data_IF_886568870980
#
_entry.id   IF_886568870980
#
_cell.length_a   1.000
_cell.length_b   1.000
_cell.length_c   1.000
_cell.angle_alpha   90.00
_cell.angle_beta   90.00
_cell.angle_gamma   90.00
#
_symmetry.space_group_name_H-M   'P 1'
#
loop_
_entity.id
_entity.type
_entity.pdbx_description
1 polymer ?
#
# COMPACT_ATOMS: atom_id res chain seq x y z
N UNK A 1 -24.46 41.21 -59.47
CA UNK A 1 -24.62 39.75 -59.44
C UNK A 1 -23.60 39.11 -59.31
N UNK A 2 -23.16 38.95 -58.12
CA UNK A 2 -21.71 38.50 -57.91
C UNK A 2 -21.49 37.44 -57.81
N UNK A 3 -20.23 36.65 -58.44
CA UNK A 3 -19.51 35.69 -58.38
C UNK A 3 -17.82 35.62 -58.29
N UNK A 4 -17.43 35.96 -56.93
CA UNK A 4 -15.85 36.52 -56.87
C UNK A 4 -15.57 34.84 -56.67
N UNK A 5 -14.44 34.24 -57.47
CA UNK A 5 -13.15 33.34 -56.70
C UNK A 5 -12.50 33.70 -55.64
N UNK A 6 -12.75 32.63 -55.31
CA UNK A 6 -11.62 32.80 -53.84
C UNK A 6 -11.39 30.70 -53.86
N UNK A 7 -9.67 30.99 -54.76
CA UNK A 7 -8.87 29.61 -53.99
C UNK A 7 -9.12 29.44 -52.87
N UNK A 8 -9.25 27.62 -52.49
CA UNK A 8 -8.85 27.09 -51.78
C UNK A 8 -7.53 26.26 -51.56
N UNK A 9 -6.36 27.18 -51.07
CA UNK A 9 -5.16 26.71 -51.19
C UNK A 9 -5.34 25.39 -49.48
N UNK A 10 -5.03 24.26 -50.21
CA UNK A 10 -4.58 23.36 -49.20
C UNK A 10 -3.44 23.41 -48.63
N UNK A 11 -3.48 23.57 -46.92
CA UNK A 11 -2.50 23.58 -46.37
C UNK A 11 -2.82 22.08 -45.54
N UNK A 12 -1.93 21.31 -45.71
CA UNK A 12 -2.03 20.11 -45.09
C UNK A 12 -0.33 20.76 -43.96
N UNK A 13 -1.42 20.90 -42.60
CA UNK A 13 -0.93 21.04 -41.27
C UNK A 13 -0.14 19.42 -40.90
N UNK A 14 1.29 18.97 -41.30
CA UNK A 14 2.02 18.37 -40.28
C UNK A 14 2.54 19.18 -39.34
N UNK A 15 1.75 18.58 -38.00
CA UNK A 15 2.40 19.26 -37.03
C UNK A 15 3.46 18.14 -36.37
N UNK A 16 4.71 18.35 -36.66
CA UNK A 16 5.87 17.29 -36.16
C UNK A 16 5.85 17.95 -34.26
N UNK A 17 5.42 17.35 -33.44
CA UNK A 17 5.70 18.02 -32.32
C UNK A 17 7.10 17.66 -31.94
N UNK A 18 8.16 18.64 -32.37
CA UNK A 18 9.25 18.01 -31.81
C UNK A 18 9.25 18.89 -30.40
N UNK A 19 8.98 16.99 -29.04
CA UNK A 19 9.32 17.70 -27.91
C UNK A 19 10.67 17.48 -27.67
N UNK A 20 11.09 18.57 -27.48
CA UNK A 20 12.65 19.25 -27.24
C UNK A 20 12.57 18.50 -25.45
N UNK A 21 13.29 18.15 -25.20
CA UNK A 21 13.88 16.91 -24.28
C UNK A 21 15.07 17.90 -23.84
N UNK A 22 14.43 19.12 -23.14
CA UNK A 22 15.02 19.57 -22.22
C UNK A 22 15.66 18.61 -21.48
N UNK A 23 17.00 18.08 -21.07
CA UNK A 23 17.48 17.69 -20.41
C UNK A 23 18.63 18.91 -19.56
N UNK A 24 18.13 18.48 -18.49
CA UNK A 24 19.11 18.76 -17.20
C UNK A 24 18.42 17.82 -16.02
N UNK A 25 19.69 16.84 -16.13
CA UNK A 25 19.38 16.11 -14.83
C UNK A 25 19.88 16.67 -13.41
N UNK A 26 18.85 16.75 -12.63
CA UNK A 26 19.25 17.01 -11.35
C UNK A 26 18.47 15.94 -10.91
N UNK A 27 20.03 15.08 -11.02
CA UNK A 27 20.01 13.88 -9.85
C UNK A 27 20.04 14.35 -9.00
N UNK A 28 19.64 13.60 -7.73
CA UNK A 28 19.88 13.63 -6.08
C UNK A 28 21.45 14.08 -5.86
N UNK A 29 21.61 15.23 -6.36
CA UNK A 29 22.97 16.19 -6.03
C UNK A 29 23.11 16.42 -4.50
N UNK A 30 23.14 15.52 -3.25
CA UNK A 30 23.71 15.85 -2.23
C UNK A 30 24.83 16.15 -2.49
N UNK A 31 25.34 17.80 -2.93
CA UNK A 31 26.69 18.19 -2.55
C UNK A 31 26.86 18.54 -1.00
N UNK A 32 27.14 17.75 -0.17
CA UNK A 32 28.18 18.84 0.74
C UNK A 32 29.31 17.48 0.50
N UNK A 33 30.13 18.22 0.39
CA UNK A 33 31.69 18.04 0.75
C UNK A 33 31.59 17.88 1.87
N UNK A 34 31.49 16.75 2.91
CA UNK A 34 32.15 16.47 4.46
C UNK A 34 32.06 15.34 4.58
N UNK A 35 32.71 14.04 4.85
CA UNK A 35 31.95 12.67 5.04
C UNK A 35 31.66 12.14 6.05
N UNK A 36 30.65 13.12 6.55
CA UNK A 36 29.44 12.46 7.66
C UNK A 36 28.25 12.34 6.80
N UNK A 37 27.43 11.00 6.64
CA UNK A 37 26.13 10.86 5.95
C UNK A 37 25.19 11.48 7.36
N UNK A 38 24.38 12.48 6.73
CA UNK A 38 23.45 12.87 7.34
C UNK A 38 22.25 11.82 8.11
N UNK A 39 22.02 11.99 9.06
CA UNK A 39 20.71 10.91 9.04
C UNK A 39 19.11 11.59 7.90
N UNK A 40 18.65 10.42 7.59
CA UNK A 40 17.58 10.76 7.18
C UNK A 40 16.29 10.17 7.88
N UNK A 41 16.33 11.14 9.27
CA UNK A 41 15.07 10.98 9.81
C UNK A 41 13.62 10.48 8.50
N UNK A 42 13.06 9.38 9.13
CA UNK A 42 12.23 9.10 8.34
C UNK A 42 11.22 9.44 9.17
N UNK A 43 9.85 9.89 8.51
CA UNK A 43 8.56 10.54 8.77
C UNK A 43 7.40 9.42 8.23
N UNK A 44 6.23 9.78 9.01
CA UNK A 44 4.73 9.19 8.88
C UNK A 44 4.16 10.51 8.23
N UNK A 45 3.57 10.73 7.08
CA UNK A 45 3.04 12.23 6.60
C UNK A 45 1.73 11.16 6.30
N UNK A 46 0.33 12.13 6.21
CA UNK A 46 -1.29 11.44 5.80
C UNK A 46 -1.76 12.53 4.58
N UNK A 47 -2.45 11.63 3.90
CA UNK A 47 -3.03 12.75 2.73
C UNK A 47 -4.43 12.13 2.95
N UNK A 48 -5.51 12.44 2.49
CA UNK A 48 -6.90 11.99 2.10
C UNK A 48 -6.87 11.43 0.48
N UNK A 49 -6.70 10.27 0.20
CA UNK A 49 -6.78 9.22 -0.62
C UNK A 49 -7.81 8.97 -1.29
N UNK A 50 -8.13 8.45 -2.69
CA UNK A 50 -9.22 8.23 -3.37
C UNK A 50 -9.23 6.65 -3.38
N UNK A 51 -9.98 5.95 -3.65
CA UNK A 51 -9.77 4.39 -3.59
C UNK A 51 -11.22 3.40 -4.09
N UNK A 52 -10.63 2.94 -4.47
CA UNK A 52 -11.98 1.85 -5.69
C UNK A 52 -12.96 1.37 -4.04
N UNK A 53 -14.23 1.42 -4.36
CA UNK A 53 -15.05 0.51 -3.50
C UNK A 53 -16.50 -0.14 -4.54
N UNK A 54 -17.06 -1.09 -4.96
CA UNK A 54 -18.42 -1.15 -5.31
C UNK A 54 -19.12 -0.44 -5.06
N UNK A 55 -20.57 -0.60 -5.71
CA UNK A 55 -21.47 0.46 -5.61
C UNK A 55 -22.17 0.33 -4.23
N UNK A 56 -21.80 -0.61 -3.48
CA UNK A 56 -22.32 -0.51 -1.98
C UNK A 56 -21.18 -0.23 -1.31
N UNK A 57 -20.25 0.31 -1.96
CA UNK A 57 -18.81 1.10 -1.11
C UNK A 57 -18.05 0.30 -0.13
N UNK A 58 -17.98 -0.97 -0.62
CA UNK A 58 -17.59 -2.19 -0.29
C UNK A 58 -15.67 -1.92 -0.81
N UNK A 59 -14.76 -1.98 -0.13
CA UNK A 59 -13.35 -1.80 -0.46
C UNK A 59 -12.79 -2.86 -1.30
N UNK A 60 -12.13 -2.99 -2.46
CA UNK A 60 -11.62 -3.67 -3.16
C UNK A 60 -9.70 -3.63 -3.18
N UNK A 61 -9.16 -5.20 -2.95
CA UNK A 61 -8.25 -5.15 -2.75
C UNK A 61 -7.10 -5.86 -4.06
N UNK A 62 -6.10 -5.46 -4.08
CA UNK A 62 -4.71 -6.04 -4.66
C UNK A 62 -3.95 -7.15 -3.99
N UNK A 63 -3.41 -8.09 -4.69
CA UNK A 63 -2.83 -9.48 -3.81
C UNK A 63 -1.41 -9.20 -4.91
N UNK A 64 -0.27 -8.61 -3.94
CA UNK A 64 1.16 -8.67 -4.21
C UNK A 64 1.91 -10.01 -5.12
N UNK A 65 1.04 -11.49 -4.95
CA UNK A 65 1.89 -12.56 -5.15
C UNK A 65 0.91 -13.03 -6.38
N UNK A 66 -0.16 -12.02 -6.83
CA UNK A 66 -0.66 -12.15 -8.21
C UNK A 66 0.78 -12.09 -8.97
N UNK A 67 0.15 -12.91 -10.28
CA UNK A 67 0.91 -12.14 -11.52
C UNK A 67 -0.17 -11.42 -12.28
N UNK A 68 0.38 -10.89 -13.45
CA UNK A 68 -0.53 -9.59 -14.28
C UNK A 68 -0.96 -10.63 -14.84
N UNK A 69 -2.65 -10.15 -15.34
CA UNK A 69 -3.47 -10.89 -15.73
C UNK A 69 -3.67 -12.34 -14.83
N UNK A 70 -3.28 -12.32 -13.73
CA UNK A 70 -3.83 -13.60 -13.27
C UNK A 70 -3.38 -14.08 -11.79
N UNK A 71 -4.60 -14.35 -11.16
CA UNK A 71 -4.93 -14.70 -9.55
C UNK A 71 -4.44 -15.76 -9.59
N UNK A 72 -3.29 -15.78 -8.33
CA UNK A 72 -2.58 -17.04 -7.57
C UNK A 72 -3.11 -17.22 -5.64
N UNK A 73 -4.31 -16.56 -6.17
CA UNK A 73 -5.08 -16.61 -4.92
C UNK A 73 -6.19 -17.92 -5.10
N UNK A 74 -5.81 -19.22 -4.24
CA UNK A 74 -6.24 -20.06 -4.69
C UNK A 74 -7.70 -20.75 -4.00
N UNK A 75 -8.49 -21.70 -4.17
CA UNK A 75 -9.50 -22.23 -3.97
C UNK A 75 -10.35 -21.68 -2.02
N UNK A 76 -9.18 -21.92 -1.26
CA UNK A 76 -8.82 -21.96 -0.09
C UNK A 76 -8.87 -20.19 0.23
N UNK A 77 -7.88 -19.50 -0.45
CA UNK A 77 -8.02 -18.56 -0.35
C UNK A 77 -8.85 -17.83 -0.98
N UNK A 78 -9.99 -17.95 -1.72
CA UNK A 78 -10.67 -17.39 -1.96
C UNK A 78 -12.03 -17.05 -1.23
N UNK A 79 -12.04 -18.07 -0.24
CA UNK A 79 -12.77 -17.83 0.78
C UNK A 79 -12.84 -16.63 1.57
N UNK A 80 -11.73 -16.33 1.89
CA UNK A 80 -11.10 -15.17 2.53
C UNK A 80 -10.97 -13.57 1.44
N UNK A 81 -10.38 -14.37 0.48
CA UNK A 81 -10.06 -12.80 -0.58
C UNK A 81 -11.21 -13.66 -1.81
N UNK A 82 -12.10 -13.36 -1.64
CA UNK A 82 -13.57 -13.32 -3.09
C UNK A 82 -12.94 -12.66 -4.64
N UNK A 83 -12.60 -13.07 -5.43
CA UNK A 83 -12.47 -12.06 -6.37
C UNK A 83 -13.41 -11.35 -7.05
N UNK A 84 -13.39 -10.33 -7.23
CA UNK A 84 -14.55 -9.41 -7.60
C UNK A 84 -15.01 -9.33 -9.18
N UNK A 85 -16.19 -9.81 -8.81
CA UNK A 85 -16.81 -9.41 -10.45
C UNK A 85 -17.75 -8.52 -10.99
N UNK A 86 -17.24 -8.49 -12.56
CA UNK A 86 -18.14 -7.03 -12.87
C UNK A 86 -17.60 -7.23 -14.50
N UNK A 87 -18.18 -6.26 -15.15
CA UNK A 87 -18.64 -6.49 -16.64
C UNK A 87 -17.29 -5.31 -16.61
N UNK A 88 -16.56 -5.08 -18.27
CA UNK A 88 -15.82 -4.37 -18.74
C UNK A 88 -16.26 -2.86 -18.91
N UNK A 89 -15.45 -2.10 -18.60
CA UNK A 89 -15.15 -0.55 -18.01
C UNK A 89 -15.18 0.06 -19.46
N UNK A 90 -15.26 1.55 -19.43
CA UNK A 90 -14.89 2.21 -20.61
C UNK A 90 -13.17 2.34 -20.39
N UNK A 91 -13.01 2.45 -18.90
CA UNK A 91 -11.47 2.45 -18.09
C UNK A 91 -10.39 1.91 -18.98
N UNK A 92 -9.27 2.68 -19.67
CA UNK A 92 -8.26 2.20 -20.04
C UNK A 92 -7.29 1.38 -18.60
N UNK A 93 -7.93 1.69 -17.00
CA UNK A 93 -6.87 0.97 -15.98
C UNK A 93 -7.53 -0.22 -15.43
N UNK A 94 -9.05 -0.46 -15.51
CA UNK A 94 -10.02 -1.06 -14.84
C UNK A 94 -10.73 -1.89 -16.34
N UNK A 95 -10.27 -3.27 -16.00
CA UNK A 95 -10.61 -4.01 -17.29
C UNK A 95 -10.92 -5.52 -17.12
N UNK A 96 -11.56 -6.81 -17.24
CA UNK A 96 -12.22 -7.85 -17.51
C UNK A 96 -10.91 -8.35 -17.63
N UNK A 97 -10.43 -9.40 -16.33
CA UNK A 97 -8.97 -10.34 -16.43
C UNK A 97 -9.75 -11.11 -17.67
N UNK A 98 -8.40 -11.35 -18.33
CA UNK A 98 -8.05 -12.30 -19.56
C UNK A 98 -9.02 -13.77 -19.07
N UNK A 99 -9.92 -13.45 -20.05
CA UNK A 99 -10.70 -15.20 -20.07
C UNK A 99 -11.44 -15.37 -18.45
N UNK A 100 -12.32 -14.45 -17.62
CA UNK A 100 -12.50 -14.57 -16.73
C UNK A 100 -13.82 -13.49 -16.99
N UNK A 101 -14.37 -13.64 -15.68
CA UNK A 101 -15.65 -12.72 -15.61
C UNK A 101 -15.30 -11.42 -14.28
N UNK A 102 -13.97 -11.51 -13.66
CA UNK A 102 -13.58 -10.86 -12.68
C UNK A 102 -12.98 -9.61 -13.36
N UNK A 103 -12.95 -8.09 -12.56
CA UNK A 103 -12.42 -7.51 -12.90
C UNK A 103 -10.59 -7.49 -12.80
N UNK A 104 -10.00 -6.12 -13.22
CA UNK A 104 -8.56 -5.91 -12.41
C UNK A 104 -8.27 -4.81 -12.98
N UNK A 105 -7.50 -4.29 -12.12
CA UNK A 105 -6.64 -2.75 -11.78
C UNK A 105 -5.45 -3.01 -12.31
N UNK A 106 -5.11 -1.70 -13.63
CA UNK A 106 -3.93 -2.35 -14.33
C UNK A 106 -3.23 -3.41 -14.41
N UNK A 107 -4.20 -4.42 -14.46
CA UNK A 107 -3.82 -6.19 -15.16
C UNK A 107 -3.86 -6.69 -13.77
N UNK A 108 -3.47 -6.33 -12.29
CA UNK A 108 -4.00 -6.96 -11.30
C UNK A 108 -5.65 -7.47 -10.41
N UNK A 109 -5.46 -8.08 -10.41
CA UNK A 109 -7.17 -8.54 -10.08
C UNK A 109 -7.28 -8.37 -8.91
N UNK A 110 -8.87 -7.79 -9.12
CA UNK A 110 -9.50 -7.20 -7.80
C UNK A 110 -10.29 -8.47 -7.20
N UNK A 111 -10.09 -7.83 -5.95
CA UNK A 111 -10.43 -8.91 -4.68
C UNK A 111 -11.14 -7.97 -3.80
N UNK A 112 -12.51 -8.62 -3.34
CA UNK A 112 -13.44 -8.05 -2.23
C UNK A 112 -12.39 -9.00 -0.71
N UNK A 113 -12.81 -8.53 0.70
CA UNK A 113 -12.44 -8.84 1.80
C UNK A 113 -12.81 -9.54 2.76
N UNK A 114 -12.94 -11.05 3.04
CA UNK A 114 -14.45 -11.68 3.68
C UNK A 114 -14.81 -11.38 4.67
N UNK A 115 -14.09 -10.08 5.70
CA UNK A 115 -13.90 -9.98 7.24
C UNK A 115 -14.71 -7.77 6.78
N UNK A 116 -14.74 -7.48 5.76
CA UNK A 116 -14.77 -6.24 5.50
C UNK A 116 -16.73 -6.16 5.40
N UNK A 117 -16.88 -5.99 6.49
CA UNK A 117 -18.89 -6.22 6.82
C UNK A 117 -19.71 -4.67 6.42
N UNK A 118 -18.87 -3.78 6.52
CA UNK A 118 -19.55 -2.45 6.88
C UNK A 118 -19.05 -1.49 5.03
N UNK A 119 -19.71 -0.86 4.53
CA UNK A 119 -19.14 0.36 3.09
C UNK A 119 -17.80 0.82 4.05
N UNK A 120 -17.01 0.52 3.70
CA UNK A 120 -15.59 1.79 3.08
C UNK A 120 -14.42 0.96 5.30
N UNK A 121 -15.47 -0.30 5.23
CA UNK A 121 -14.30 -1.19 5.69
C UNK A 121 -13.02 -1.48 5.02
N UNK A 122 -11.50 -1.11 5.85
CA UNK A 122 -10.63 -1.59 4.87
C UNK A 122 -9.51 -2.55 5.82
N UNK A 123 -10.53 -3.55 6.37
CA UNK A 123 -9.87 -4.49 7.06
C UNK A 123 -8.59 -5.28 6.74
N UNK A 124 -8.74 -4.91 5.13
CA UNK A 124 -7.92 -6.62 4.63
C UNK A 124 -6.61 -5.28 4.51
N UNK A 125 -6.13 -4.20 3.98
CA UNK A 125 -5.32 -3.53 4.18
C UNK A 125 -4.29 -3.94 5.13
N UNK A 126 -2.93 -4.79 4.20
CA UNK A 126 -1.84 -4.54 4.76
C UNK A 126 -1.50 -5.99 5.62
N UNK A 127 -3.09 -6.80 5.30
CA UNK A 127 -2.86 -8.17 5.70
C UNK A 127 -1.50 -8.71 5.08
N UNK A 128 -0.72 -9.12 6.09
CA UNK A 128 0.16 -10.07 5.84
C UNK A 128 1.52 -9.33 5.32
N UNK A 129 1.35 -7.68 4.83
CA UNK A 129 2.12 -7.08 3.73
C UNK A 129 2.19 -7.41 2.70
N UNK A 130 1.08 -8.08 1.77
CA UNK A 130 0.63 -8.65 0.46
C UNK A 130 -0.43 -8.08 -0.25
N UNK A 131 -1.62 -7.68 0.80
CA UNK A 131 -2.99 -7.06 0.54
C UNK A 131 -2.64 -5.74 0.31
N UNK A 132 -3.40 -5.47 -0.39
CA UNK A 132 -3.29 -3.64 -0.97
C UNK A 132 -4.31 -3.11 -1.63
N UNK A 133 -5.02 -1.67 -0.52
CA UNK A 133 -6.32 -1.10 -1.12
C UNK A 133 -6.24 -0.67 -2.78
N UNK A 134 -6.97 -0.71 -3.64
CA UNK A 134 -6.62 -0.11 -4.66
C UNK A 134 -6.93 1.50 -4.77
N UNK A 135 -6.14 2.48 -5.06
CA UNK A 135 -6.04 3.93 -5.68
C UNK A 135 -6.92 4.01 -6.87
N UNK A 136 -8.30 4.92 -6.95
CA UNK A 136 -8.86 5.31 -7.65
C UNK A 136 -7.73 5.78 -8.77
N UNK A 137 -8.01 5.38 -9.81
CA UNK A 137 -7.47 5.77 -10.93
C UNK A 137 -7.76 7.54 -11.22
N UNK A 138 -7.04 8.74 -11.43
CA UNK A 138 -7.06 10.01 -11.22
C UNK A 138 -7.92 9.97 -12.61
N UNK A 139 -8.97 10.90 -12.50
CA UNK A 139 -9.73 11.39 -14.23
C UNK A 139 -10.19 9.97 -14.54
N UNK A 140 -10.89 9.34 -13.63
CA UNK A 140 -11.66 8.02 -14.19
C UNK A 140 -13.11 8.31 -14.52
N UNK A 141 -13.82 8.84 -15.13
CA UNK A 141 -15.09 9.45 -14.78
C UNK A 141 -16.06 7.81 -15.41
N UNK A 142 -15.60 6.88 -14.41
CA UNK A 142 -16.35 5.63 -14.80
C UNK A 142 -17.92 5.75 -14.44
N UNK A 143 -18.98 6.16 -14.99
CA UNK A 143 -20.05 5.68 -14.61
C UNK A 143 -20.24 4.25 -15.07
N UNK A 144 -19.40 3.40 -14.28
CA UNK A 144 -20.22 1.79 -14.45
C UNK A 144 -20.95 2.14 -13.14
N UNK A 145 -22.26 1.00 -13.28
CA UNK A 145 -22.99 0.46 -12.45
C UNK A 145 -22.77 -0.28 -11.33
N UNK A 146 -20.96 -0.42 -11.39
CA UNK A 146 -20.76 -1.64 -10.36
C UNK A 146 -19.16 -1.13 -9.35
N UNK A 147 -18.64 0.22 -9.96
CA UNK A 147 -17.79 0.39 -8.97
C UNK A 147 -17.85 2.04 -8.47
N UNK A 148 -17.51 2.39 -7.52
CA UNK A 148 -17.55 3.85 -6.95
C UNK A 148 -16.33 4.46 -6.12
N UNK A 149 -16.14 5.66 -5.88
CA UNK A 149 -14.45 5.70 -5.15
C UNK A 149 -15.10 6.39 -3.56
N UNK A 150 -14.00 6.11 -2.65
CA UNK A 150 -14.23 6.51 -1.46
C UNK A 150 -12.87 7.31 -0.91
N UNK A 151 -13.36 8.16 0.26
CA UNK A 151 -11.91 9.05 0.17
C UNK A 151 -11.73 8.17 1.50
N UNK A 152 -10.62 7.78 1.62
CA UNK A 152 -9.12 7.58 3.16
C UNK A 152 -8.44 8.16 3.29
N UNK A 153 -8.19 8.06 4.68
CA UNK A 153 -7.05 9.17 4.82
C UNK A 153 -6.06 7.66 5.29
N UNK A 154 -4.86 7.93 4.37
CA UNK A 154 -3.75 6.97 4.09
C UNK A 154 -2.26 8.06 4.60
N UNK A 155 -1.95 7.27 5.57
CA UNK A 155 -0.63 7.20 6.32
C UNK A 155 0.47 6.61 5.52
N UNK A 156 2.09 7.62 4.83
CA UNK A 156 2.53 7.12 4.33
C UNK A 156 3.71 7.40 4.54
N UNK A 157 4.94 6.97 4.56
CA UNK A 157 6.48 7.29 4.71
C UNK A 157 7.11 8.13 3.41
N UNK A 158 7.51 9.28 4.56
CA UNK A 158 8.62 10.35 3.91
C UNK A 158 9.89 10.49 3.99
N UNK A 159 11.18 10.79 3.67
CA UNK A 159 12.07 11.25 4.03
C UNK A 159 11.85 12.49 5.47
N UNK A 160 12.88 13.43 6.00
CA UNK A 160 13.19 14.49 6.49
C UNK A 160 12.73 15.37 6.12
N UNK A 161 12.59 15.48 4.23
CA UNK A 161 12.37 16.40 3.75
C UNK A 161 10.57 16.23 2.72
N UNK A 162 10.02 15.53 4.00
CA UNK A 162 8.56 14.76 3.44
C UNK A 162 9.20 14.70 1.61
N UNK A 163 10.21 13.92 1.13
CA UNK A 163 9.79 13.21 -0.07
C UNK A 163 9.09 12.12 -0.21
N UNK A 164 8.32 11.57 -0.89
CA UNK A 164 7.63 10.21 -0.86
C UNK A 164 8.24 9.40 -1.14
N UNK A 165 8.38 7.80 -0.16
CA UNK A 165 9.02 6.85 -0.82
C UNK A 165 8.45 5.47 -1.50
N UNK A 166 8.89 4.86 -2.40
CA UNK A 166 8.25 4.10 -2.81
C UNK A 166 9.02 2.60 -3.12
N UNK A 167 8.06 1.41 -3.56
CA UNK A 167 8.59 0.16 -4.06
C UNK A 167 7.98 0.05 -4.99
N UNK A 168 8.51 -0.79 -5.70
CA UNK A 168 8.66 -1.54 -7.24
C UNK A 168 8.30 -3.24 -6.89
N UNK A 169 7.23 -3.63 -7.93
CA UNK A 169 6.23 -4.93 -7.90
C UNK A 169 7.57 -5.52 -8.68
N UNK A 170 8.53 -5.16 -9.64
CA UNK A 170 9.58 -6.26 -10.24
C UNK A 170 10.72 -6.43 -9.37
N UNK A 171 10.81 -5.97 -8.37
CA UNK A 171 11.76 -6.36 -7.33
C UNK A 171 11.33 -7.34 -6.14
N UNK A 172 12.26 -8.38 -5.75
CA UNK A 172 12.42 -9.13 -5.42
C UNK A 172 12.90 -8.88 -4.04
N UNK A 173 12.21 -10.00 -3.04
CA UNK A 173 12.53 -9.20 -1.22
C UNK A 173 14.21 -9.53 -1.40
N UNK A 174 15.07 -8.66 -0.84
CA UNK A 174 16.24 -8.00 -0.82
C UNK A 174 17.31 -7.86 -1.87
N UNK A 175 16.22 -7.63 -3.00
CA UNK A 175 16.66 -7.61 -4.70
C UNK A 175 16.26 -6.46 -5.04
N UNK A 176 16.88 -5.44 -5.32
CA UNK A 176 16.44 -4.39 -6.76
C UNK A 176 16.67 -4.84 -7.96
N UNK A 177 15.80 -4.90 -9.11
CA UNK A 177 16.11 -4.87 -10.48
C UNK A 177 15.93 -3.53 -11.03
N UNK A 178 15.30 -2.33 -10.40
CA UNK A 178 15.93 -1.12 -11.15
C UNK A 178 17.32 -0.73 -11.06
N UNK A 179 17.17 -0.27 -12.83
CA UNK A 179 18.94 -0.08 -13.33
C UNK A 179 18.89 0.98 -14.48
N UNK A 180 19.14 1.43 -14.55
CA UNK A 180 19.69 2.27 -16.03
C UNK A 180 20.11 1.76 -16.63
N UNK A 181 19.67 2.04 -18.28
CA UNK A 181 20.48 1.23 -18.96
C UNK A 181 21.62 0.93 -19.19
N UNK A 182 22.55 1.59 -18.75
CA UNK A 182 23.72 1.22 -18.75
C UNK A 182 24.15 2.26 -17.70
N UNK A 183 25.38 1.41 -16.71
CA UNK A 183 25.83 2.44 -15.57
C UNK A 183 25.78 3.76 -15.19
N UNK A 184 26.62 4.25 -17.05
CA UNK A 184 26.90 5.66 -17.28
C UNK A 184 25.99 6.36 -17.89
N UNK A 185 24.39 5.80 -18.49
CA UNK A 185 23.54 6.52 -19.35
C UNK A 185 22.87 7.53 -18.82
N UNK A 186 22.81 7.64 -17.26
CA UNK A 186 21.68 8.22 -16.77
C UNK A 186 20.04 8.39 -17.61
N UNK A 187 19.99 7.09 -17.83
CA UNK A 187 18.53 7.26 -18.51
C UNK A 187 18.67 5.62 -18.23
N UNK A 188 16.62 5.49 -17.98
CA UNK A 188 16.39 3.72 -17.13
C UNK A 188 15.59 4.24 -16.24
N UNK A 189 15.76 3.01 -15.17
CA UNK A 189 14.57 3.00 -13.88
C UNK A 189 15.56 4.13 -13.40
N UNK A 190 16.65 4.27 -12.49
CA UNK A 190 17.29 4.70 -11.56
C UNK A 190 17.28 6.36 -12.06
N UNK A 191 17.15 6.73 -13.12
CA UNK A 191 17.13 8.14 -13.82
C UNK A 191 15.38 8.99 -13.50
N UNK A 192 14.42 8.11 -13.23
CA UNK A 192 13.12 8.32 -12.97
C UNK A 192 12.84 7.87 -11.53
N UNK A 193 13.23 6.94 -10.82
CA UNK A 193 13.36 6.51 -9.58
C UNK A 193 14.42 6.13 -9.27
N UNK A 194 14.86 7.27 -8.22
CA UNK A 194 16.22 7.38 -7.92
C UNK A 194 16.07 6.98 -6.41
N UNK A 195 17.17 6.25 -6.40
CA UNK A 195 17.33 5.08 -5.01
C UNK A 195 17.38 5.73 -4.28
N UNK A 196 16.84 5.67 -2.96
CA UNK A 196 16.80 6.26 -1.36
C UNK A 196 18.19 5.32 -0.71
N UNK A 197 19.22 5.91 -0.66
CA UNK A 197 20.08 5.58 0.13
C UNK A 197 20.36 6.35 1.66
N UNK A 198 20.22 5.64 2.50
CA UNK A 198 20.62 5.94 3.73
C UNK A 198 21.42 4.97 4.84
N UNK A 199 22.27 5.79 5.65
CA UNK A 199 22.94 5.27 6.54
C UNK A 199 22.50 4.82 7.84
N UNK A 200 21.92 5.72 7.61
CA UNK A 200 21.19 6.36 9.28
C UNK A 200 19.58 7.08 8.94
N UNK A 201 18.46 5.65 9.78
CA UNK A 201 17.14 6.44 9.49
C UNK A 201 16.21 7.21 10.50
N UNK A 202 17.67 7.88 11.44
CA UNK A 202 17.29 8.24 12.60
C UNK A 202 16.62 7.76 13.49
N UNK A 203 15.34 8.55 13.65
CA UNK A 203 13.80 8.32 14.46
C UNK A 203 12.91 7.83 13.37
N UNK A 204 12.79 7.04 14.04
CA UNK A 204 11.14 5.80 12.95
C UNK A 204 10.44 6.01 13.25
N UNK A 205 9.32 6.42 12.19
CA UNK A 205 7.84 6.66 12.52
C UNK A 205 6.65 5.44 13.56
N UNK A 206 6.01 6.72 14.49
CA UNK A 206 5.24 5.06 14.74
C UNK A 206 4.29 4.18 14.12
N UNK A 207 4.48 3.64 14.12
CA UNK A 207 3.69 2.03 13.34
C UNK A 207 5.23 1.34 12.76
N UNK A 208 5.89 1.58 13.01
CA UNK A 208 7.00 1.05 12.06
C UNK A 208 8.15 0.81 13.15
N UNK A 209 9.10 -0.65 13.21
CA UNK A 209 10.52 -0.83 13.85
C UNK A 209 11.78 -0.99 13.26
N UNK A 210 12.52 -0.81 13.96
CA UNK A 210 13.89 -1.07 13.13
C UNK A 210 13.68 -2.46 12.11
N UNK A 211 13.51 -3.23 12.91
CA UNK A 211 13.81 -4.87 12.07
C UNK A 211 12.52 -4.52 10.83
N UNK A 212 11.86 -3.40 10.37
CA UNK A 212 10.99 -3.17 8.91
C UNK A 212 12.44 -2.69 8.34
N UNK A 213 13.04 -2.40 8.26
CA UNK A 213 14.22 -1.98 7.31
C UNK A 213 15.59 -2.86 7.52
N UNK A 214 15.81 -2.75 6.60
CA UNK A 214 17.35 -3.51 6.23
C UNK A 214 17.76 -3.03 5.18
N UNK A 215 19.36 -2.78 4.95
CA UNK A 215 20.19 -2.57 3.79
C UNK A 215 20.65 -3.81 2.84
N UNK A 216 20.11 -3.55 1.75
CA UNK A 216 20.33 -4.36 0.58
C UNK A 216 21.70 -4.31 0.03
N UNK A 217 22.82 -5.05 -1.08
CA UNK A 217 23.56 -4.80 -1.98
C UNK A 217 23.37 -4.71 -3.17
N UNK A 218 23.13 -3.83 -3.65
CA UNK A 218 22.98 -3.55 -5.56
C UNK A 218 23.95 -4.50 -6.02
N UNK A 219 23.72 -4.70 -7.24
CA UNK A 219 24.56 -5.15 -7.92
C UNK A 219 25.23 -4.26 -8.53
N UNK A 220 26.77 -4.43 -8.17
CA UNK A 220 27.68 -3.06 -8.44
C UNK A 220 27.92 -3.37 -9.99
N UNK A 221 27.42 -4.17 -10.83
CA UNK A 221 28.35 -4.18 -12.57
C UNK A 221 26.96 -3.35 -12.89
N UNK A 222 25.91 -3.07 -12.45
CA UNK A 222 24.56 -2.40 -13.13
C UNK A 222 24.25 -1.23 -12.33
N UNK A 223 25.11 -1.24 -10.86
CA UNK A 223 24.39 0.30 -10.40
C UNK A 223 24.81 1.58 -11.03
N UNK A 224 24.22 3.07 -11.11
CA UNK A 224 25.27 4.02 -11.63
C UNK A 224 26.29 3.90 -10.92
N UNK A 225 27.37 4.47 -11.95
CA UNK A 225 28.76 4.12 -11.64
C UNK A 225 29.27 6.15 -10.70
N UNK A 226 29.96 5.80 -9.95
CA UNK A 226 29.70 7.16 -8.69
C UNK A 226 28.58 7.05 -7.80
N UNK A 227 27.55 6.20 -7.71
CA UNK A 227 26.73 5.96 -6.28
C UNK A 227 26.77 5.32 -5.59
N UNK A 228 26.29 5.20 -4.21
CA UNK A 228 26.70 3.65 -3.44
C UNK A 228 25.71 2.40 -3.54
N UNK A 229 25.88 1.60 -3.66
CA UNK A 229 25.28 0.14 -3.65
C UNK A 229 24.70 -0.16 -2.85
N UNK A 230 24.52 0.55 -1.10
CA UNK A 230 23.84 0.05 -0.24
C UNK A 230 22.56 0.74 0.06
N UNK A 231 21.25 0.21 -0.91
CA UNK A 231 19.96 0.69 -0.77
C UNK A 231 19.07 0.17 0.40
N UNK A 232 18.47 0.80 0.80
CA UNK A 232 17.63 0.81 1.97
C UNK A 232 16.17 0.24 1.65
N UNK A 233 16.00 -0.82 2.21
CA UNK A 233 14.68 -1.62 2.05
C UNK A 233 13.75 -1.78 3.43
N UNK A 234 12.26 -1.48 2.75
CA UNK A 234 11.22 -1.69 3.61
C UNK A 234 10.66 -3.03 3.54
N UNK A 235 10.61 -3.88 4.62
CA UNK A 235 9.50 -5.29 4.49
C UNK A 235 10.69 -5.63 3.95
N UNK A 236 11.66 -5.77 3.40
CA UNK A 236 12.23 -6.59 2.62
C UNK A 236 12.26 -5.56 0.91
N UNK A 237 11.32 -4.74 0.61
CA UNK A 237 11.23 -4.08 -0.45
C UNK A 237 12.15 -3.06 -0.78
N UNK A 238 12.88 -2.53 -1.62
CA UNK A 238 14.01 -1.71 -1.58
C UNK A 238 13.05 -0.69 -2.13
N UNK A 239 13.71 0.62 -1.63
CA UNK A 239 13.20 1.72 -1.30
C UNK A 239 13.57 2.95 -2.34
N UNK A 240 12.66 3.70 -3.22
CA UNK A 240 13.20 4.62 -4.26
C UNK A 240 12.05 5.90 -4.08
N UNK A 241 12.72 6.95 -4.27
CA UNK A 241 12.08 8.16 -4.86
C UNK A 241 11.41 8.04 -6.04
N UNK A 242 10.79 8.97 -6.66
CA UNK A 242 10.46 9.65 -7.67
C UNK A 242 10.52 10.73 -8.33
N UNK A 243 11.52 10.92 -9.21
CA UNK A 243 12.03 12.19 -9.79
C UNK A 243 10.68 13.27 -10.03
N UNK A 244 9.36 13.24 -10.94
CA UNK A 244 8.18 14.35 -10.62
C UNK A 244 8.19 14.80 -9.55
N UNK A 245 8.04 14.24 -8.24
CA UNK A 245 7.44 14.52 -7.04
C UNK A 245 8.61 15.36 -6.01
N UNK A 246 9.67 15.80 -6.90
CA UNK A 246 10.72 16.59 -5.92
C UNK A 246 10.13 17.99 -6.08
N UNK A 247 9.61 18.24 -6.99
CA UNK A 247 8.96 19.86 -6.78
C UNK A 247 8.43 20.27 -5.89
N UNK A 248 7.48 19.38 -5.23
CA UNK A 248 6.43 19.53 -4.18
C UNK A 248 6.57 18.64 -2.97
N UNK A 249 6.81 19.06 -1.88
CA UNK A 249 6.47 18.40 -0.63
C UNK A 249 5.48 17.64 -0.56
N UNK A 250 5.70 16.35 -0.12
CA UNK A 250 3.77 14.99 0.35
C UNK A 250 3.35 14.85 -1.30
N UNK A 251 4.30 15.43 -2.58
CA UNK A 251 3.52 15.03 -3.68
C UNK A 251 3.61 13.12 -3.86
N UNK A 252 2.97 12.33 -4.49
CA UNK A 252 2.80 11.28 -4.37
C UNK A 252 2.53 10.96 -5.79
N UNK A 253 2.65 11.48 -6.81
CA UNK A 253 2.54 11.36 -8.26
C UNK A 253 2.83 10.05 -8.67
N UNK A 254 4.11 9.69 -8.08
CA UNK A 254 4.85 8.02 -8.38
C UNK A 254 3.82 6.62 -8.02
N UNK A 255 2.78 6.83 -6.98
CA UNK A 255 1.73 6.11 -6.92
C UNK A 255 1.24 5.32 -7.84
N UNK A 256 1.22 3.99 -8.29
CA UNK A 256 0.73 3.18 -9.07
C UNK A 256 1.01 3.71 -10.59
N UNK A 257 2.42 4.29 -11.30
CA UNK A 257 2.68 4.24 -12.00
C UNK A 257 3.02 3.15 -12.91
N UNK A 258 2.45 3.55 -14.22
CA UNK A 258 2.41 1.57 -15.12
C UNK A 258 2.10 0.46 -14.58
N UNK A 259 1.09 0.69 -12.91
CA UNK A 259 0.80 -0.20 -12.20
C UNK A 259 1.65 -1.33 -11.77
N UNK A 260 2.78 -0.87 -10.97
CA UNK A 260 3.51 -1.45 -11.00
C UNK A 260 4.64 -0.69 -9.88
N UNK A 261 4.76 0.38 -9.35
CA UNK A 261 4.95 1.76 -8.38
C UNK A 261 3.80 1.50 -7.29
N UNK A 262 4.57 1.48 -5.88
CA UNK A 262 3.47 1.41 -4.89
C UNK A 262 4.05 2.52 -3.85
N UNK A 263 3.13 3.54 -3.52
CA UNK A 263 3.94 4.25 -2.18
C UNK A 263 3.67 3.30 -0.98
N UNK A 264 4.78 3.80 -0.22
CA UNK A 264 4.78 3.07 0.84
C UNK A 264 4.42 3.54 1.93
N UNK A 265 2.96 2.62 1.90
CA UNK A 265 2.08 2.96 2.71
C UNK A 265 1.96 2.36 4.19
N UNK A 266 1.71 2.87 5.43
CA UNK A 266 1.96 2.36 6.59
C UNK A 266 0.80 2.37 7.00
N UNK A 267 -0.51 2.87 7.10
CA UNK A 267 -1.69 2.75 7.46
C UNK A 267 -2.74 3.21 6.51
N UNK A 268 -3.82 2.74 6.55
CA UNK A 268 -5.46 3.22 5.92
C UNK A 268 -6.28 3.52 7.29
N UNK A 269 -6.98 4.59 7.10
CA UNK A 269 -8.24 4.45 7.98
C UNK A 269 -9.15 5.53 7.26
N UNK A 270 -10.30 4.73 7.43
CA UNK A 270 -11.53 5.46 6.99
C UNK A 270 -12.16 6.71 7.72
N UNK A 271 -12.47 7.80 7.10
CA UNK A 271 -12.67 8.98 7.17
C UNK A 271 -13.66 9.27 7.65
N UNK A 272 -14.20 8.98 8.75
CA UNK A 272 -15.62 9.21 9.47
C UNK A 272 -16.15 8.50 10.54
N UNK A 273 -15.39 8.51 11.63
CA UNK A 273 -15.63 7.66 12.70
C UNK A 273 -14.84 8.39 13.85
N UNK A 274 -14.71 9.97 14.55
CA UNK A 274 -13.88 10.53 15.56
C UNK A 274 -12.43 10.85 14.96
N UNK A 275 -12.21 12.55 14.25
CA UNK A 275 -11.52 13.35 14.28
C UNK A 275 -10.95 13.57 16.02
N UNK A 276 -10.91 13.13 16.63
CA UNK A 276 -10.40 13.72 18.20
C UNK A 276 -9.38 13.07 18.81
N UNK A 277 -8.24 11.84 18.09
CA UNK A 277 -7.30 11.33 19.44
C UNK A 277 -6.46 10.57 18.41
N UNK A 278 -5.26 10.40 19.07
CA UNK A 278 -4.42 9.46 18.81
C UNK A 278 -5.17 8.42 19.63
N UNK A 279 -5.93 7.04 19.50
CA UNK A 279 -6.08 6.59 20.27
C UNK A 279 -5.18 5.58 20.86
N UNK A 280 -4.41 5.61 22.17
CA UNK A 280 -4.81 4.55 23.41
C UNK A 280 -5.97 3.97 23.13
N UNK A 281 -5.69 2.55 23.02
CA UNK A 281 -6.81 1.48 23.28
C UNK A 281 -8.18 2.41 22.68
N UNK A 282 -8.27 2.44 21.37
CA UNK A 282 -9.98 2.50 21.36
C UNK A 282 -10.61 1.52 20.85
N UNK A 283 -11.68 1.46 21.89
CA UNK A 283 -12.68 0.19 22.27
C UNK A 283 -13.84 -0.11 20.95
N UNK A 284 -14.06 1.42 20.46
CA UNK A 284 -14.82 1.06 19.20
C UNK A 284 -14.48 0.55 17.93
N UNK A 285 -13.40 0.73 17.57
CA UNK A 285 -12.35 -0.15 16.59
C UNK A 285 -12.25 -1.38 17.28
N UNK A 286 -11.50 -1.55 18.90
CA UNK A 286 -11.67 -3.40 18.85
C UNK A 286 -12.84 -3.78 19.00
N UNK A 287 -14.32 -3.51 19.49
CA UNK A 287 -15.41 -4.21 19.40
C UNK A 287 -15.73 -4.59 17.28
N UNK A 288 -15.53 -3.81 16.73
CA UNK A 288 -15.37 -3.91 15.28
C UNK A 288 -14.91 -4.79 14.62
N UNK A 289 -13.18 -5.47 15.63
CA UNK A 289 -12.59 -6.31 15.25
C UNK A 289 -12.91 -7.71 16.25
N UNK A 290 -13.34 -7.52 17.35
CA UNK A 290 -13.76 -8.35 17.90
C UNK A 290 -14.88 -9.02 17.06
N UNK A 291 -16.04 -8.69 16.64
CA UNK A 291 -16.91 -9.26 15.80
C UNK A 291 -16.45 -10.72 15.12
N UNK A 292 -15.19 -10.80 14.50
CA UNK A 292 -14.14 -11.98 14.01
C UNK A 292 -14.22 -12.79 15.44
N UNK A 293 -13.35 -12.34 16.43
CA UNK A 293 -13.41 -12.91 17.14
C UNK A 293 -14.42 -14.41 17.85
N UNK A 294 -15.86 -13.46 18.02
CA UNK A 294 -16.97 -13.99 18.26
C UNK A 294 -17.74 -15.26 17.95
N UNK A 295 -17.27 -15.19 17.00
CA UNK A 295 -17.91 -16.69 16.27
C UNK A 295 -17.05 -17.90 16.99
N UNK A 296 -15.82 -17.50 17.46
CA UNK A 296 -15.70 -18.57 18.70
C UNK A 296 -15.48 -18.39 19.97
N UNK A 297 -15.18 -17.26 20.20
CA UNK A 297 -15.11 -17.44 21.55
C UNK A 297 -16.49 -16.20 21.93
N UNK A 298 -17.57 -16.27 21.66
CA UNK A 298 -18.78 -15.75 21.53
C UNK A 298 -18.76 -13.90 22.02
N UNK A 299 -19.76 -13.72 21.68
CA UNK A 299 -20.48 -11.88 21.90
C UNK A 299 -20.19 -11.62 23.39
N UNK A 300 -20.36 -12.62 24.47
CA UNK A 300 -19.96 -12.29 25.40
C UNK A 300 -18.56 -12.46 26.18
N UNK A 301 -17.88 -12.90 25.06
CA UNK A 301 -16.55 -13.51 25.46
C UNK A 301 -16.06 -14.93 26.80
N UNK A 302 -17.10 -15.51 26.57
CA UNK A 302 -16.96 -16.43 27.62
C UNK A 302 -17.04 -18.29 26.43
N UNK A 303 -16.74 -17.93 25.15
CA UNK A 303 -16.38 -19.36 24.88
C UNK A 303 -16.76 -20.16 24.77
N UNK A 304 -16.49 -21.43 24.55
CA UNK A 304 -17.24 -22.73 24.37
C UNK A 304 -16.60 -24.01 25.09
N UNK A 305 -17.24 -24.48 26.01
CA UNK A 305 -16.82 -25.73 26.91
C UNK A 305 -15.44 -26.77 25.40
N UNK A 306 -14.41 -27.26 25.71
CA UNK A 306 -13.93 -28.01 24.90
C UNK A 306 -13.45 -27.17 23.17
N UNK A 307 -13.91 -25.86 23.58
CA UNK A 307 -13.27 -25.12 22.18
C UNK A 307 -13.06 -23.78 22.56
N UNK A 308 -13.29 -22.26 22.09
CA UNK A 308 -12.39 -21.28 22.40
C UNK A 308 -12.35 -20.76 23.78
N UNK A 309 -11.25 -20.43 24.35
CA UNK A 309 -11.38 -19.61 25.80
C UNK A 309 -12.23 -18.74 26.15
N UNK A 310 -12.24 -18.46 27.66
CA UNK A 310 -12.90 -17.34 28.38
C UNK A 310 -12.47 -16.29 27.72
N UNK A 311 -12.09 -16.03 26.88
CA UNK A 311 -11.17 -14.14 26.74
C UNK A 311 -11.77 -13.45 27.35
N UNK A 312 -13.13 -13.19 27.66
CA UNK A 312 -13.69 -11.62 28.40
C UNK A 312 -13.61 -12.02 29.99
N UNK A 313 -13.23 -12.85 30.26
CA UNK A 313 -12.90 -12.63 31.82
C UNK A 313 -11.26 -12.78 32.28
N UNK A 314 -10.53 -12.45 31.24
CA UNK A 314 -9.26 -12.22 31.31
C UNK A 314 -8.91 -10.82 31.93
N UNK A 315 -10.13 -10.01 31.63
CA UNK A 315 -10.33 -8.75 31.85
C UNK A 315 -9.40 -7.87 31.87
N UNK A 316 -8.58 -7.60 31.75
CA UNK A 316 -7.04 -7.08 31.37
C UNK A 316 -6.86 -6.80 29.89
N UNK A 317 -6.78 -5.28 29.79
CA UNK A 317 -6.00 -5.17 28.64
C UNK A 317 -4.61 -5.33 27.76
N UNK A 318 -4.00 -5.25 28.80
CA UNK A 318 -2.44 -5.29 28.96
C UNK A 318 -2.37 -6.96 28.53
N UNK A 319 -2.73 -7.96 29.29
CA UNK A 319 -2.71 -9.31 29.67
C UNK A 319 -2.87 -10.21 28.01
N UNK A 320 -4.41 -9.55 26.99
CA UNK A 320 -5.18 -10.06 26.12
C UNK A 320 -4.00 -9.24 24.90
N UNK A 321 -3.45 -8.01 25.19
CA UNK A 321 -2.32 -7.93 24.36
C UNK A 321 -1.00 -8.58 24.19
N UNK A 322 -0.33 -8.67 25.70
CA UNK A 322 0.78 -9.48 25.36
C UNK A 322 0.42 -10.96 24.68
N UNK A 323 -0.60 -11.60 24.93
CA UNK A 323 -1.08 -13.15 24.55
C UNK A 323 -1.12 -12.79 23.09
N UNK A 324 -2.00 -11.75 22.63
CA UNK A 324 -1.65 -11.62 21.17
C UNK A 324 -0.56 -10.97 20.33
N UNK A 325 0.08 -10.49 21.00
CA UNK A 325 1.44 -10.09 20.46
C UNK A 325 2.61 -11.54 20.43
N UNK A 326 2.21 -12.38 21.46
CA UNK A 326 2.95 -13.86 21.90
C UNK A 326 2.84 -14.75 20.81
N UNK A 327 1.24 -14.59 20.31
CA UNK A 327 0.20 -15.46 19.29
C UNK A 327 1.09 -15.26 18.16
N UNK A 328 1.50 -13.43 18.04
CA UNK A 328 1.74 -12.71 16.44
C UNK A 328 3.39 -13.37 16.62
N UNK A 329 3.75 -13.08 17.36
CA UNK A 329 5.06 -13.09 17.43
C UNK A 329 6.40 -14.65 17.42
N UNK A 330 5.72 -14.95 18.15
CA UNK A 330 6.19 -16.84 18.90
C UNK A 330 5.04 -17.86 18.25
N UNK A 331 4.40 -17.67 18.95
CA UNK A 331 2.66 -18.78 19.22
C UNK A 331 3.15 -20.22 19.67
N UNK A 332 4.01 -19.92 20.01
CA UNK A 332 4.67 -22.25 20.16
C UNK A 332 3.65 -22.62 21.32
N UNK A 333 3.06 -23.55 21.20
CA UNK A 333 1.96 -24.55 22.23
C UNK A 333 0.97 -23.36 21.91
N UNK A 334 0.70 -22.79 21.29
CA UNK A 334 -0.64 -22.26 21.14
C UNK A 334 -1.43 -22.95 19.95
N UNK A 335 -2.56 -22.47 20.03
CA UNK A 335 -3.62 -22.58 18.51
C UNK A 335 -3.63 -22.54 17.37
N UNK A 336 -2.96 -23.06 16.43
CA UNK A 336 -2.71 -23.12 15.55
C UNK A 336 -3.38 -21.68 14.31
N UNK A 337 -4.95 -22.00 14.51
CA UNK A 337 -5.70 -20.76 14.05
C UNK A 337 -5.33 -19.74 14.70
N UNK A 338 -5.35 -19.57 15.77
CA UNK A 338 -5.23 -18.07 16.75
C UNK A 338 -4.15 -17.61 16.82
N UNK A 339 -2.60 -18.58 16.74
CA UNK A 339 -1.30 -17.96 15.99
C UNK A 339 -2.03 -17.31 14.68
N UNK A 340 -2.26 -18.17 13.60
CA UNK A 340 -3.08 -17.15 12.50
C UNK A 340 -3.70 -16.23 12.30
N UNK A 341 -4.80 -16.05 12.92
CA UNK A 341 -5.19 -14.90 13.36
C UNK A 341 -4.77 -13.61 14.36
N UNK A 342 -3.79 -13.74 15.07
CA UNK A 342 -2.62 -12.66 16.03
C UNK A 342 -1.65 -12.35 14.19
N UNK A 343 -1.26 -13.17 13.75
CA UNK A 343 -0.51 -13.01 12.68
C UNK A 343 -0.93 -11.78 11.45
N UNK A 344 -2.38 -11.60 11.76
CA UNK A 344 -2.69 -10.86 10.82
C UNK A 344 -3.64 -10.06 11.19
N UNK A 345 -3.18 -9.77 12.78
CA UNK A 345 -3.26 -8.12 13.14
C UNK A 345 -2.49 -7.25 13.12
N UNK A 346 -2.81 -6.05 12.93
CA UNK A 346 -1.64 -4.60 13.50
C UNK A 346 -1.33 -4.65 14.59
N UNK A 347 -0.46 -3.88 15.15
CA UNK A 347 0.18 -4.13 16.44
C UNK A 347 -1.35 -2.96 16.94
N UNK A 348 -1.69 -1.62 16.16
CA UNK A 348 -2.86 -0.94 16.52
C UNK A 348 -4.34 -2.15 16.80
N UNK A 349 -4.34 -2.79 16.28
CA UNK A 349 -5.44 -3.61 15.95
C UNK A 349 -5.86 -4.96 17.25
N UNK A 350 -4.28 -4.98 17.49
CA UNK A 350 -4.07 -5.81 18.64
C UNK A 350 -4.57 -5.12 19.98
N UNK A 351 -3.67 -3.84 20.22
CA UNK A 351 -4.35 -2.93 21.20
C UNK A 351 -6.09 -2.51 21.07
N UNK A 352 -6.67 -2.05 20.16
CA UNK A 352 -7.89 -1.46 19.94
C UNK A 352 -8.86 -3.26 20.57
N UNK A 353 -8.88 -3.89 20.17
CA UNK A 353 -9.37 -5.45 20.16
C UNK A 353 -9.21 -5.86 21.48
N UNK A 354 -8.08 -5.61 22.10
CA UNK A 354 -7.58 -5.94 23.65
C UNK A 354 -8.23 -5.14 24.37
N UNK A 355 -7.85 -3.73 24.48
CA UNK A 355 -8.92 -2.64 25.02
C UNK A 355 -10.45 -2.98 24.76
N UNK A 356 -10.94 -3.41 23.81
CA UNK A 356 -12.21 -3.57 23.98
C UNK A 356 -12.70 -4.87 24.52
N UNK A 357 -11.92 -6.29 24.38
CA UNK A 357 -12.35 -7.32 25.34
C UNK A 357 -11.91 -7.62 27.00
N UNK A 358 -11.21 -6.33 26.61
CA UNK A 358 -11.19 -6.16 28.94
C UNK A 358 -12.53 -5.31 28.94
N UNK A 359 -13.44 -5.06 28.36
CA UNK A 359 -15.21 -4.56 28.50
C UNK A 359 -16.24 -5.49 28.87
N UNK A 360 -15.48 -6.81 28.18
CA UNK A 360 -16.83 -7.85 27.48
C UNK A 360 -16.57 -8.41 29.29
N UNK A 361 -16.05 -8.19 30.25
CA UNK A 361 -15.39 -8.27 31.81
C UNK A 361 -17.03 -8.54 32.38
N UNK A 362 -17.33 -10.37 32.97
CA UNK A 362 -18.77 -10.44 33.28
C UNK A 362 -18.19 -11.24 34.39
#
# INVERSE_FOLDING_TARGET
MEKKMKTLTQITMVSVATLALIGCGDSYKDKNEDGVSKASTLKASNRNAAFLVDTDAMSLYTFDKDALNKSNCDAECQKIWPLFNGANTGSEDIKVLEGTDHLAYRKHPLYYFANDKAPGDVLGNNVKDVWHLVHAPAGSTDSQTALSKTLIKQTFLTDKDQRALYTFDKDTNGVSNCYDSTPTSGTGCESIWPVFYSADLGALPEGTTAADFTVINRDAARAKEGEPTQQVAYKGKPLYYFTPDNKEALSTKGDWVKGVWHLVELNAQKIGGDTTSTPTNNTDAGKQIYTNCASCHREDGLGTPGGAIKIGEVGDAGKIEELLNFMKNDGTGKNSIMVGIAKGLSEQQIKDVSAYIATLKK
#
